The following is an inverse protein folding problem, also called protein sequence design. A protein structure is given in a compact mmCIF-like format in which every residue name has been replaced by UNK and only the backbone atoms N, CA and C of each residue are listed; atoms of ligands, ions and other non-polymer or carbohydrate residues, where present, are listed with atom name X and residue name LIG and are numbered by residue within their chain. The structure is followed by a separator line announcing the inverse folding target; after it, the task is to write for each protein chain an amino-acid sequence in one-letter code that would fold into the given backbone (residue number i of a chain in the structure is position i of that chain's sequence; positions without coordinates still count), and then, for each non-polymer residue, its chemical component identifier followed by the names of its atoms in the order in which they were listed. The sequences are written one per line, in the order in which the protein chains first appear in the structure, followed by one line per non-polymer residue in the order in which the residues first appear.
data_IF_157994714108
#
_entry.id   IF_157994714108
#
_cell.length_a   1.000
_cell.length_b   1.000
_cell.length_c   1.000
_cell.angle_alpha   90.00
_cell.angle_beta   90.00
_cell.angle_gamma   90.00
#
_symmetry.space_group_name_H-M   'P 1'
#
loop_
_entity.id
_entity.type
_entity.pdbx_description
1 polymer ?
#
# COMPACT_ATOMS: atom_id res chain seq x y z
N UNK A 1 -10.04 20.17 -34.04
CA UNK A 1 -9.99 18.79 -34.68
C UNK A 1 -11.15 18.49 -35.11
N UNK A 2 -12.14 17.65 -34.04
CA UNK A 2 -13.35 16.96 -34.43
C UNK A 2 -14.84 18.12 -35.16
N UNK A 3 -14.05 19.47 -35.34
CA UNK A 3 -15.43 20.37 -35.21
C UNK A 3 -14.78 20.50 -37.41
N UNK A 4 -13.89 20.02 -37.63
CA UNK A 4 -13.57 20.17 -38.85
C UNK A 4 -14.01 18.85 -39.47
N UNK A 5 -14.37 17.65 -39.18
CA UNK A 5 -15.38 16.41 -39.46
C UNK A 5 -16.31 16.44 -39.77
N UNK A 6 -17.21 17.43 -40.26
CA UNK A 6 -18.61 17.57 -40.29
C UNK A 6 -19.05 17.26 -41.43
N UNK A 7 -18.40 16.98 -42.77
CA UNK A 7 -18.72 16.83 -43.84
C UNK A 7 -17.46 16.35 -44.50
N UNK A 8 -17.08 14.70 -44.21
CA UNK A 8 -15.59 14.41 -44.78
C UNK A 8 -15.88 12.74 -45.28
N UNK A 9 -15.24 13.08 -46.38
CA UNK A 9 -15.46 11.93 -47.56
C UNK A 9 -14.00 10.88 -46.75
N UNK A 10 -14.64 9.43 -47.42
CA UNK A 10 -13.49 8.28 -47.00
C UNK A 10 -12.07 8.81 -47.18
N UNK A 11 -11.69 9.44 -48.18
CA UNK A 11 -10.42 10.09 -48.28
C UNK A 11 -9.83 10.90 -47.49
N UNK A 12 -10.99 11.70 -46.78
CA UNK A 12 -10.43 12.55 -46.47
C UNK A 12 -9.89 12.47 -45.18
N UNK A 13 -10.81 10.83 -44.55
CA UNK A 13 -10.55 10.16 -43.40
C UNK A 13 -9.33 9.68 -43.24
N UNK A 14 -8.58 9.09 -44.55
CA UNK A 14 -7.35 8.41 -44.53
C UNK A 14 -6.15 9.88 -44.34
N UNK A 15 -6.30 10.80 -44.95
CA UNK A 15 -5.67 12.60 -44.81
C UNK A 15 -5.26 12.21 -43.13
N UNK A 16 -6.58 12.43 -42.56
CA UNK A 16 -6.67 12.82 -40.91
C UNK A 16 -5.97 11.28 -40.41
N UNK A 17 -5.93 10.50 -40.93
CA UNK A 17 -5.13 9.03 -40.09
C UNK A 17 -3.65 9.35 -39.96
N UNK A 18 -3.31 10.18 -41.19
CA UNK A 18 -1.81 10.37 -41.82
C UNK A 18 -1.35 11.30 -40.75
N UNK A 19 -1.82 12.54 -40.23
CA UNK A 19 -1.45 13.50 -39.55
C UNK A 19 -1.66 12.74 -37.92
N UNK A 20 -2.64 12.13 -37.83
CA UNK A 20 -2.48 11.48 -36.35
C UNK A 20 -1.57 10.56 -36.12
N UNK A 21 -1.04 9.55 -36.99
CA UNK A 21 0.40 8.79 -36.94
C UNK A 21 1.85 9.73 -37.03
N UNK A 22 1.88 11.33 -37.14
CA UNK A 22 2.54 12.01 -37.17
C UNK A 22 2.68 12.59 -36.04
N UNK A 23 0.92 13.57 -35.59
CA UNK A 23 1.50 14.55 -34.28
C UNK A 23 0.98 13.88 -33.11
N UNK A 24 0.54 12.66 -33.09
CA UNK A 24 0.37 11.39 -31.87
C UNK A 24 0.65 10.43 -31.65
N UNK A 25 1.55 9.53 -32.59
CA UNK A 25 2.02 8.38 -32.68
C UNK A 25 1.16 7.22 -33.45
N UNK A 26 -0.36 7.58 -33.52
CA UNK A 26 -1.44 6.24 -33.36
C UNK A 26 -1.40 5.47 -35.25
N UNK A 27 -0.34 4.40 -34.91
CA UNK A 27 -0.34 4.08 -35.88
C UNK A 27 -1.53 3.89 -36.99
N UNK A 28 -1.63 3.84 -38.20
CA UNK A 28 -2.37 3.89 -39.35
C UNK A 28 -3.30 2.94 -39.46
N UNK A 29 -2.09 1.68 -39.20
CA UNK A 29 -2.46 0.52 -39.10
C UNK A 29 -3.52 0.24 -38.54
N UNK A 30 -3.43 0.22 -37.20
CA UNK A 30 -4.27 0.04 -36.13
C UNK A 30 -5.30 0.86 -36.14
N UNK A 31 -5.65 1.87 -36.98
CA UNK A 31 -6.78 2.80 -37.39
C UNK A 31 -7.77 2.05 -38.53
N UNK A 32 -7.06 1.99 -39.15
CA UNK A 32 -7.52 1.18 -40.51
C UNK A 32 -8.08 -0.47 -40.13
N UNK A 33 -7.14 -0.86 -39.29
CA UNK A 33 -8.06 -2.69 -39.35
C UNK A 33 -8.84 -2.33 -38.35
N UNK A 34 -9.14 -1.53 -37.32
CA UNK A 34 -10.36 -1.06 -36.16
C UNK A 34 -12.03 -0.65 -37.04
N UNK A 35 -11.15 0.19 -38.19
CA UNK A 35 -12.50 0.59 -39.12
C UNK A 35 -13.04 -0.33 -39.73
N UNK A 36 -11.97 -1.20 -40.45
CA UNK A 36 -12.42 -2.52 -41.26
C UNK A 36 -13.42 -3.65 -40.65
N UNK A 37 -13.30 -3.65 -39.20
CA UNK A 37 -14.51 -4.47 -38.29
C UNK A 37 -15.35 -3.80 -37.69
N UNK A 38 -15.61 -2.58 -37.88
CA UNK A 38 -16.59 -1.48 -37.58
C UNK A 38 -16.97 -1.42 -38.46
N UNK A 39 -16.48 -1.71 -40.18
CA UNK A 39 -17.57 -1.86 -41.37
C UNK A 39 -17.99 -2.73 -41.51
N UNK A 40 -17.61 -4.02 -41.17
CA UNK A 40 -18.12 -5.47 -41.07
C UNK A 40 -19.44 -5.38 -40.55
N UNK A 41 -19.18 -5.01 -39.03
CA UNK A 41 -20.40 -4.52 -38.28
C UNK A 41 -21.47 -4.05 -38.79
N UNK A 42 -21.32 -3.10 -39.07
CA UNK A 42 -22.17 -2.08 -39.84
C UNK A 42 -22.75 -2.59 -41.47
N UNK A 43 -22.07 -3.72 -41.80
CA UNK A 43 -22.51 -4.21 -42.92
C UNK A 43 -23.86 -5.18 -42.47
N UNK A 44 -23.20 -5.99 -41.19
CA UNK A 44 -24.03 -6.92 -40.75
C UNK A 44 -25.32 -6.35 -40.35
N UNK A 45 -25.33 -5.19 -39.37
CA UNK A 45 -26.34 -4.40 -38.62
C UNK A 45 -27.60 -4.40 -40.01
N UNK A 46 -27.02 -3.83 -41.26
CA UNK A 46 -27.98 -2.77 -42.27
C UNK A 46 -28.19 -3.73 -43.24
N UNK A 47 -27.32 -5.09 -43.14
CA UNK A 47 -28.01 -6.11 -44.54
C UNK A 47 -28.10 -7.59 -44.37
N UNK A 48 -28.02 -7.33 -43.33
CA UNK A 48 -28.20 -9.33 -42.95
C UNK A 48 -29.60 -9.87 -42.74
N UNK A 49 -30.55 -8.74 -43.05
CA UNK A 49 -32.05 -9.30 -42.91
C UNK A 49 -32.37 -9.80 -44.45
N UNK A 50 -31.72 -9.36 -45.31
CA UNK A 50 -32.07 -9.77 -47.27
C UNK A 50 -31.24 -10.56 -47.50
N UNK A 51 -29.89 -10.66 -47.15
CA UNK A 51 -28.92 -11.45 -47.52
C UNK A 51 -28.06 -12.29 -46.43
N UNK A 52 -28.13 -13.49 -46.01
CA UNK A 52 -27.43 -14.21 -45.21
C UNK A 52 -26.00 -14.43 -45.00
N UNK A 53 -25.22 -13.37 -45.50
CA UNK A 53 -24.07 -13.24 -45.35
C UNK A 53 -23.20 -13.45 -43.80
N UNK A 54 -22.23 -14.31 -43.31
CA UNK A 54 -21.69 -14.28 -42.67
C UNK A 54 -20.11 -14.15 -42.50
N UNK A 55 -20.32 -14.55 -43.43
CA UNK A 55 -18.42 -13.86 -44.30
C UNK A 55 -17.94 -12.78 -45.04
N UNK A 56 -18.50 -11.84 -44.85
CA UNK A 56 -17.68 -10.37 -45.38
C UNK A 56 -16.69 -10.21 -44.98
N UNK A 57 -16.16 -9.71 -45.34
CA UNK A 57 -14.42 -9.03 -45.06
C UNK A 57 -14.81 -7.60 -45.76
N UNK A 58 -14.19 -6.42 -45.15
CA UNK A 58 -14.49 -5.05 -46.06
C UNK A 58 -12.67 -4.96 -45.95
N UNK A 59 -12.42 -4.08 -46.60
CA UNK A 59 -10.90 -3.79 -46.86
C UNK A 59 -10.75 -2.73 -47.64
N UNK A 60 -9.83 -1.99 -46.76
CA UNK A 60 -9.85 -0.35 -47.13
C UNK A 60 -8.56 -0.01 -47.53
N UNK A 61 -8.30 0.48 -49.00
CA UNK A 61 -6.83 0.43 -49.53
C UNK A 61 -6.00 2.48 -48.91
N UNK A 62 -4.98 1.50 -48.07
CA UNK A 62 -4.74 2.64 -47.26
C UNK A 62 -3.63 3.67 -48.19
N UNK A 63 -3.92 3.86 -49.67
CA UNK A 63 -2.96 5.13 -50.07
C UNK A 63 -4.64 5.30 -50.67
N UNK A 64 -5.59 4.95 -51.12
CA UNK A 64 -6.62 6.19 -51.94
C UNK A 64 -7.78 6.14 -51.18
N UNK A 65 -7.75 5.53 -50.50
CA UNK A 65 -9.06 5.58 -49.21
C UNK A 65 -10.41 5.00 -49.89
N UNK A 66 -10.12 3.87 -50.98
CA UNK A 66 -11.00 2.97 -51.62
C UNK A 66 -11.69 1.77 -50.54
N UNK A 67 -12.80 1.80 -50.64
CA UNK A 67 -13.41 0.58 -49.66
C UNK A 67 -14.14 -0.61 -50.46
N UNK A 68 -13.64 -2.06 -49.90
CA UNK A 68 -14.09 -2.93 -50.86
C UNK A 68 -14.64 -3.88 -50.41
N UNK A 69 -15.86 -4.45 -50.73
CA UNK A 69 -16.62 -4.92 -49.73
C UNK A 69 -16.29 -6.31 -50.22
N UNK A 70 -15.89 -7.75 -49.35
CA UNK A 70 -15.71 -9.05 -50.12
C UNK A 70 -17.05 -10.11 -49.71
N UNK A 71 -17.36 -10.95 -50.12
CA UNK A 71 -18.04 -11.99 -49.80
C UNK A 71 -17.07 -12.84 -49.33
N UNK A 72 -16.99 -13.97 -48.47
CA UNK A 72 -16.10 -14.61 -48.65
C UNK A 72 -16.99 -16.34 -49.19
N UNK A 73 -16.89 -17.01 -49.59
CA UNK A 73 -17.63 -18.00 -49.92
C UNK A 73 -16.71 -19.16 -50.21
N UNK A 74 -17.05 -20.73 -49.77
CA UNK A 74 -16.34 -21.81 -49.71
C UNK A 74 -16.59 -22.46 -51.34
N UNK A 75 -16.30 -22.98 -51.92
CA UNK A 75 -16.03 -23.31 -52.90
C UNK A 75 -16.28 -24.76 -52.89
N UNK A 76 -18.20 -25.55 -53.43
CA UNK A 76 -18.19 -26.56 -53.25
C UNK A 76 -18.70 -27.46 -54.42
N UNK A 77 -18.41 -28.84 -54.96
CA UNK A 77 -18.80 -29.59 -55.97
C UNK A 77 -20.08 -29.38 -57.06
N UNK A 78 -20.95 -29.37 -55.68
CA UNK A 78 -21.86 -29.53 -57.01
C UNK A 78 -23.14 -28.99 -55.63
N UNK A 79 -24.03 -27.98 -56.13
CA UNK A 79 -25.27 -27.84 -54.92
C UNK A 79 -24.67 -26.57 -53.91
N UNK A 80 -24.25 -25.57 -54.81
CA UNK A 80 -23.83 -24.14 -53.73
C UNK A 80 -25.40 -23.61 -52.94
N UNK A 81 -24.95 -23.24 -51.67
CA UNK A 81 -25.40 -22.41 -50.84
C UNK A 81 -25.21 -21.02 -51.06
N UNK A 82 -26.03 -20.50 -52.55
CA UNK A 82 -26.21 -19.23 -53.10
C UNK A 82 -25.16 -17.59 -52.14
N UNK A 83 -25.47 -18.23 -50.95
CA UNK A 83 -24.66 -17.06 -50.15
C UNK A 83 -23.56 -17.28 -49.72
N UNK A 84 -23.51 -18.47 -49.33
CA UNK A 84 -22.33 -18.92 -48.36
C UNK A 84 -21.12 -19.62 -49.36
N UNK A 85 -21.25 -20.25 -50.26
CA UNK A 85 -20.69 -21.15 -51.20
C UNK A 85 -20.94 -20.61 -52.64
N UNK A 86 -19.53 -21.32 -54.10
CA UNK A 86 -19.91 -20.88 -54.94
C UNK A 86 -19.11 -22.54 -55.73
N UNK A 87 -20.29 -22.92 -56.60
CA UNK A 87 -19.66 -23.78 -57.47
C UNK A 87 -18.35 -23.78 -57.98
N UNK A 88 -17.55 -24.52 -58.30
CA UNK A 88 -16.17 -25.22 -58.57
C UNK A 88 -16.20 -24.49 -59.76
N UNK A 89 -17.00 -24.48 -60.59
CA UNK A 89 -17.32 -23.87 -62.08
C UNK A 89 -17.41 -22.61 -61.94
N UNK A 90 -17.65 -22.19 -61.07
CA UNK A 90 -17.70 -20.39 -61.41
C UNK A 90 -16.81 -19.66 -60.39
N UNK A 91 -16.42 -20.34 -59.50
CA UNK A 91 -14.75 -20.37 -59.31
C UNK A 91 -13.95 -20.25 -59.57
N UNK A 92 -13.75 -21.54 -60.25
CA UNK A 92 -12.71 -21.44 -61.95
C UNK A 92 -12.75 -20.47 -62.90
N UNK A 93 -14.12 -19.81 -63.28
CA UNK A 93 -14.31 -18.56 -64.11
C UNK A 93 -12.98 -17.13 -63.65
N UNK A 94 -13.16 -17.20 -62.34
CA UNK A 94 -12.53 -16.26 -61.42
C UNK A 94 -10.99 -16.24 -61.71
N UNK A 95 -10.69 -17.90 -61.13
CA UNK A 95 -8.94 -17.79 -61.19
C UNK A 95 -9.03 -19.53 -61.22
N UNK A 96 -8.48 -20.02 -61.79
CA UNK A 96 -8.43 -21.55 -62.38
C UNK A 96 -7.62 -22.56 -61.46
N UNK A 97 -7.61 -21.53 -60.25
CA UNK A 97 -6.22 -22.15 -59.58
C UNK A 97 -7.13 -23.11 -58.07
N UNK A 98 -8.21 -22.47 -58.57
CA UNK A 98 -9.39 -23.18 -57.01
C UNK A 98 -9.57 -24.53 -57.31
N UNK A 99 -9.79 -24.59 -55.97
CA UNK A 99 -10.08 -26.65 -55.59
C UNK A 99 -11.14 -26.19 -54.61
N UNK A 100 -11.89 -27.63 -54.64
CA UNK A 100 -13.02 -27.62 -53.67
C UNK A 100 -12.86 -27.73 -52.35
N UNK A 101 -13.06 -27.03 -51.13
CA UNK A 101 -12.51 -26.14 -49.84
C UNK A 101 -11.93 -24.79 -50.12
N UNK A 102 -11.73 -24.09 -51.07
CA UNK A 102 -10.92 -22.92 -51.07
C UNK A 102 -12.06 -22.02 -50.47
N UNK A 103 -11.57 -20.91 -50.47
CA UNK A 103 -12.12 -19.49 -50.38
C UNK A 103 -11.74 -18.73 -51.36
N UNK A 104 -13.28 -18.29 -51.86
CA UNK A 104 -13.21 -17.18 -52.80
C UNK A 104 -13.42 -16.16 -52.54
N UNK A 105 -12.98 -14.67 -52.36
CA UNK A 105 -13.25 -13.43 -52.00
C UNK A 105 -13.92 -12.51 -53.31
N UNK A 106 -15.39 -12.54 -53.13
CA UNK A 106 -16.57 -12.36 -54.20
C UNK A 106 -16.85 -10.94 -53.93
N UNK A 107 -16.18 -9.73 -54.76
CA UNK A 107 -16.44 -7.97 -54.60
C UNK A 107 -18.03 -7.80 -54.71
N UNK A 108 -18.32 -7.80 -53.73
CA UNK A 108 -20.32 -6.60 -53.51
C UNK A 108 -19.95 -5.55 -53.71
N UNK A 109 -20.92 -4.83 -54.22
CA UNK A 109 -21.23 -3.81 -54.03
C UNK A 109 -22.77 -2.89 -53.88
N UNK A 110 -23.23 -3.66 -51.96
CA UNK A 110 -24.13 -2.84 -51.36
C UNK A 110 -24.94 -1.49 -52.35
N UNK A 111 -25.83 -1.26 -52.57
CA UNK A 111 -26.32 0.48 -52.90
C UNK A 111 -26.33 1.02 -51.40
N UNK A 112 -25.98 2.31 -51.71
CA UNK A 112 -26.11 3.36 -50.19
C UNK A 112 -24.68 2.52 -49.30
N UNK A 113 -23.96 1.77 -49.14
CA UNK A 113 -23.05 1.34 -48.35
C UNK A 113 -21.78 2.61 -48.22
N UNK A 114 -21.74 2.97 -49.30
CA UNK A 114 -20.57 4.18 -49.18
C UNK A 114 -21.13 5.07 -48.17
N UNK A 115 -22.65 5.44 -48.35
CA UNK A 115 -22.90 6.45 -46.97
C UNK A 115 -22.71 5.81 -45.50
N UNK A 116 -23.27 4.68 -45.34
CA UNK A 116 -22.64 4.18 -43.87
C UNK A 116 -21.35 4.11 -43.48
N UNK A 117 -20.68 3.30 -44.84
CA UNK A 117 -19.46 3.35 -44.18
C UNK A 117 -18.76 4.86 -44.21
N UNK A 118 -19.29 5.86 -44.52
CA UNK A 118 -18.37 6.92 -44.33
C UNK A 118 -18.49 7.71 -43.13
N UNK A 119 -20.23 7.49 -42.59
CA UNK A 119 -20.67 7.86 -40.97
C UNK A 119 -20.09 7.18 -39.79
N UNK A 120 -19.96 5.59 -40.32
CA UNK A 120 -19.33 4.75 -39.33
C UNK A 120 -17.75 5.24 -39.14
N UNK A 121 -16.86 5.01 -40.17
CA UNK A 121 -15.73 5.94 -40.32
C UNK A 121 -15.51 6.76 -39.36
N UNK A 122 -15.69 7.78 -40.35
CA UNK A 122 -15.81 8.98 -38.90
C UNK A 122 -16.22 8.93 -37.24
N UNK A 123 -17.12 8.04 -36.78
CA UNK A 123 -17.94 7.63 -35.77
C UNK A 123 -16.28 6.54 -35.03
N UNK A 124 -16.47 5.82 -35.95
CA UNK A 124 -14.94 4.82 -35.13
C UNK A 124 -13.73 5.80 -35.03
N UNK A 125 -13.26 6.51 -35.88
CA UNK A 125 -12.34 7.26 -36.32
C UNK A 125 -11.90 8.38 -34.91
N UNK A 126 -13.27 8.77 -34.26
CA UNK A 126 -13.79 9.59 -33.19
C UNK A 126 -13.31 9.53 -32.11
N UNK A 127 -14.03 7.93 -31.88
CA UNK A 127 -14.27 7.05 -30.74
C UNK A 127 -12.37 6.57 -30.47
N UNK A 128 -12.13 6.33 -31.28
CA UNK A 128 -10.30 5.99 -31.24
C UNK A 128 -9.61 7.02 -31.09
N UNK A 129 -9.61 8.38 -31.24
CA UNK A 129 -8.68 9.60 -31.34
C UNK A 129 -9.11 9.57 -29.55
N UNK A 130 -10.11 9.66 -29.43
CA UNK A 130 -10.61 10.09 -27.75
C UNK A 130 -10.13 8.65 -27.04
N UNK A 131 -10.06 7.64 -27.15
CA UNK A 131 -9.33 6.26 -26.84
C UNK A 131 -7.96 6.57 -26.70
N UNK A 132 -7.31 6.92 -27.18
CA UNK A 132 -5.75 6.88 -27.21
C UNK A 132 -5.44 8.51 -26.69
N UNK A 133 -6.23 9.28 -26.99
CA UNK A 133 -6.44 10.70 -25.98
C UNK A 133 -6.54 10.47 -24.38
N UNK A 134 -7.51 9.68 -24.04
CA UNK A 134 -7.57 9.33 -22.49
C UNK A 134 -6.16 7.89 -22.01
N UNK A 135 -5.97 7.87 -22.76
CA UNK A 135 -4.10 6.59 -22.54
C UNK A 135 -3.63 7.72 -22.46
N UNK A 136 -3.19 8.39 -23.39
CA UNK A 136 -2.09 9.59 -23.21
C UNK A 136 -1.95 10.22 -21.78
N UNK A 137 -3.35 10.68 -21.67
CA UNK A 137 -3.69 11.54 -19.89
C UNK A 137 -3.12 10.31 -19.02
N UNK A 138 -3.77 9.26 -18.73
CA UNK A 138 -4.02 8.52 -17.91
C UNK A 138 -2.08 8.26 -17.91
N UNK A 139 -1.15 8.16 -19.22
CA UNK A 139 0.03 7.97 -18.48
C UNK A 139 0.57 8.74 -18.21
N UNK A 140 0.63 10.33 -18.77
CA UNK A 140 0.82 11.50 -17.89
C UNK A 140 0.88 11.83 -16.79
N UNK A 141 -0.77 11.39 -16.22
CA UNK A 141 -0.95 11.29 -15.04
C UNK A 141 -0.58 10.32 -14.01
N UNK A 142 -0.11 9.52 -14.42
CA UNK A 142 0.68 8.02 -13.81
C UNK A 142 1.75 8.23 -13.40
N UNK A 143 2.59 9.01 -14.18
CA UNK A 143 4.03 9.72 -14.12
C UNK A 143 3.94 10.43 -12.81
N UNK A 144 2.88 11.41 -12.80
CA UNK A 144 2.44 11.96 -11.73
C UNK A 144 2.05 11.55 -10.10
N UNK A 145 2.19 10.51 -10.18
CA UNK A 145 1.83 9.45 -9.06
C UNK A 145 2.51 9.69 -8.05
N UNK A 146 2.54 9.98 -6.70
CA UNK A 146 3.42 10.61 -5.76
C UNK A 146 3.52 11.90 -5.35
N UNK A 147 2.91 12.79 -6.48
CA UNK A 147 3.53 14.35 -6.41
C UNK A 147 2.08 15.48 -5.83
N UNK A 148 2.44 16.62 -6.18
CA UNK A 148 1.01 17.36 -5.61
C UNK A 148 0.39 17.97 -6.78
N UNK A 149 -0.42 17.74 -7.30
CA UNK A 149 -1.51 18.79 -8.18
C UNK A 149 -2.01 19.81 -7.68
N UNK A 150 -2.31 20.93 -8.30
CA UNK A 150 -3.58 21.93 -7.89
C UNK A 150 -4.53 21.94 -8.93
N UNK A 151 -5.88 21.31 -8.01
CA UNK A 151 -7.04 21.82 -8.69
C UNK A 151 -7.84 22.77 -8.25
N UNK A 152 -9.64 23.09 -9.38
CA UNK A 152 -10.37 24.20 -8.89
C UNK A 152 -11.56 23.18 -8.24
N UNK A 153 -12.15 23.66 -7.27
CA UNK A 153 -12.90 22.55 -6.40
C UNK A 153 -14.37 23.12 -7.69
N UNK A 154 -14.58 21.82 -8.27
CA UNK A 154 -16.12 22.22 -8.88
C UNK A 154 -17.19 21.53 -8.49
N UNK A 155 -17.15 20.32 -7.27
CA UNK A 155 -18.08 19.57 -6.30
C UNK A 155 -17.84 19.39 -5.05
N UNK A 156 -18.63 19.73 -4.17
CA UNK A 156 -18.16 19.18 -2.76
C UNK A 156 -19.56 19.01 -2.43
N UNK A 157 -20.19 17.94 -2.05
CA UNK A 157 -20.89 16.75 -1.69
C UNK A 157 -21.00 16.18 0.26
N UNK A 158 -19.96 16.58 0.73
CA UNK A 158 -20.00 16.04 1.70
C UNK A 158 -19.31 14.40 1.90
N UNK A 159 -19.34 13.71 0.54
CA UNK A 159 -18.77 12.83 0.64
C UNK A 159 -17.58 12.55 -0.28
N UNK A 160 -17.87 13.10 -1.89
CA UNK A 160 -16.89 13.33 -2.82
C UNK A 160 -16.13 14.69 -2.40
N UNK A 161 -15.44 15.13 -3.29
CA UNK A 161 -15.01 16.39 -3.73
C UNK A 161 -14.32 16.10 -4.92
N UNK A 162 -14.92 16.87 -5.82
CA UNK A 162 -14.30 16.78 -7.47
C UNK A 162 -13.60 17.89 -7.73
N UNK A 163 -12.33 17.51 -8.40
CA UNK A 163 -11.92 18.48 -8.62
C UNK A 163 -11.32 19.04 -10.09
N UNK A 164 -11.01 20.00 -10.72
CA UNK A 164 -10.42 20.07 -12.43
C UNK A 164 -9.11 20.60 -12.37
N UNK A 165 -8.10 19.51 -12.77
CA UNK A 165 -7.02 19.11 -13.09
C UNK A 165 -6.54 20.05 -14.15
N UNK A 166 -7.46 20.61 -15.49
CA UNK A 166 -7.21 21.06 -16.33
C UNK A 166 -7.86 20.11 -17.68
N UNK A 167 -7.08 18.80 -17.59
CA UNK A 167 -7.25 17.87 -18.73
C UNK A 167 -7.95 16.88 -17.67
N UNK A 168 -8.18 16.12 -17.11
CA UNK A 168 -9.20 15.56 -16.28
C UNK A 168 -9.52 16.08 -15.00
N UNK A 169 -10.28 15.02 -14.15
CA UNK A 169 -11.02 14.91 -13.08
C UNK A 169 -10.17 14.50 -12.34
N UNK A 170 -9.65 15.11 -10.64
CA UNK A 170 -9.31 14.65 -9.51
C UNK A 170 -10.02 14.32 -8.40
N UNK A 171 -10.67 13.24 -7.81
CA UNK A 171 -11.67 12.77 -7.02
C UNK A 171 -10.71 13.02 -5.56
N UNK A 172 -11.44 13.37 -4.46
CA UNK A 172 -10.99 13.26 -3.33
C UNK A 172 -12.38 12.60 -2.00
N UNK A 173 -12.04 11.23 -2.30
CA UNK A 173 -13.24 10.85 -1.25
C UNK A 173 -12.95 10.70 0.06
N UNK A 174 -14.19 10.92 0.91
CA UNK A 174 -14.29 11.43 2.33
C UNK A 174 -13.25 10.48 3.25
N UNK A 175 -12.45 9.42 3.10
CA UNK A 175 -11.22 9.15 3.46
C UNK A 175 -10.19 9.63 3.33
N UNK A 176 -9.89 10.41 2.34
CA UNK A 176 -8.95 11.11 1.62
C UNK A 176 -8.77 12.75 1.85
N UNK A 177 -10.15 13.21 2.26
CA UNK A 177 -10.61 14.28 2.67
C UNK A 177 -9.87 14.56 4.67
N UNK A 178 -9.39 16.00 4.79
CA UNK A 178 -9.20 16.19 6.56
C UNK A 178 -10.65 16.62 6.98
N UNK A 179 -10.72 16.10 8.20
CA UNK A 179 -12.39 16.36 8.41
C UNK A 179 -12.82 17.62 8.85
N UNK A 180 -11.22 18.51 9.49
CA UNK A 180 -11.33 19.95 10.03
C UNK A 180 -11.81 20.66 8.82
N UNK A 181 -11.24 20.64 7.52
CA UNK A 181 -11.15 21.11 6.10
C UNK A 181 -12.29 21.75 5.44
N UNK A 182 -13.32 22.83 5.03
CA UNK A 182 -14.42 22.95 4.51
C UNK A 182 -14.20 22.82 2.89
N UNK A 183 -15.02 22.31 2.15
CA UNK A 183 -14.47 22.24 0.31
C UNK A 183 -15.32 23.11 -0.09
N UNK A 184 -15.56 24.29 -0.73
CA UNK A 184 -16.16 25.58 -1.22
C UNK A 184 -16.06 25.16 -2.71
N UNK A 185 -17.11 25.40 -3.71
CA UNK A 185 -16.52 25.27 -4.95
C UNK A 185 -16.21 26.58 -5.24
N UNK A 186 -15.21 26.83 -6.55
CA UNK A 186 -14.00 27.34 -7.37
C UNK A 186 -13.14 27.76 -6.23
N UNK A 187 -12.61 26.99 -4.66
CA UNK A 187 -11.55 27.09 -4.34
C UNK A 187 -10.58 26.72 -4.48
N UNK A 188 -9.33 27.14 -4.96
CA UNK A 188 -8.15 26.77 -5.62
C UNK A 188 -7.45 26.05 -4.59
N UNK A 189 -7.28 24.55 -4.13
CA UNK A 189 -6.10 23.47 -3.77
C UNK A 189 -5.18 22.52 -4.15
N UNK A 190 -4.51 21.99 -3.17
CA UNK A 190 -3.93 21.65 -4.06
C UNK A 190 -3.85 20.03 -2.97
N UNK A 191 -3.39 19.10 -3.92
CA UNK A 191 -3.86 17.24 -2.88
C UNK A 191 -2.58 16.38 -3.94
N UNK A 192 -2.17 15.53 -3.40
CA UNK A 192 -1.20 14.56 -3.23
C UNK A 192 -1.94 13.54 -4.42
N UNK A 193 -1.18 12.85 -5.80
CA UNK A 193 -1.76 12.29 -6.17
C UNK A 193 -1.72 10.65 -5.55
N UNK A 194 -2.60 9.94 -5.28
CA UNK A 194 -2.84 8.92 -4.53
C UNK A 194 -2.19 7.66 -5.55
N UNK A 195 -3.59 7.73 -6.59
CA UNK A 195 -3.13 6.73 -8.22
C UNK A 195 -3.72 6.93 -8.61
N UNK A 196 -3.78 6.79 -10.27
CA UNK A 196 -5.00 6.81 -11.37
C UNK A 196 -5.51 5.69 -11.49
N UNK A 197 -6.82 6.01 -11.67
CA UNK A 197 -7.76 5.07 -12.14
C UNK A 197 -8.08 4.96 -13.74
N UNK A 198 -9.12 3.97 -14.18
CA UNK A 198 -10.33 3.96 -14.98
C UNK A 198 -11.55 4.33 -14.58
N UNK A 199 -12.38 5.83 -14.18
CA UNK A 199 -13.22 5.67 -13.90
C UNK A 199 -14.31 4.89 -14.80
N UNK A 200 -15.98 5.69 -14.29
CA UNK A 200 -16.76 5.00 -15.11
C UNK A 200 -16.91 5.53 -16.65
N UNK A 201 -16.93 4.55 -17.67
CA UNK A 201 -17.03 4.51 -19.29
C UNK A 201 -15.46 4.91 -19.64
N UNK A 202 -14.45 4.23 -18.59
CA UNK A 202 -12.90 4.23 -19.16
C UNK A 202 -12.21 5.66 -19.48
N UNK A 203 -13.03 6.51 -18.90
CA UNK A 203 -12.71 8.25 -18.52
C UNK A 203 -11.64 7.68 -17.47
N UNK A 204 -10.16 8.07 -17.94
CA UNK A 204 -8.82 8.64 -16.86
C UNK A 204 -9.76 9.30 -15.42
N UNK A 205 -9.45 8.88 -14.09
CA UNK A 205 -9.54 10.04 -12.84
C UNK A 205 -8.30 9.63 -12.13
N UNK A 206 -8.13 11.00 -11.18
CA UNK A 206 -6.98 10.85 -10.59
C UNK A 206 -7.78 11.07 -8.90
N UNK A 207 -7.06 9.96 -8.45
CA UNK A 207 -7.66 9.72 -6.20
C UNK A 207 -6.46 10.51 -5.73
N UNK A 208 -7.00 11.90 -5.33
CA UNK A 208 -6.25 12.92 -4.46
C UNK A 208 -6.64 12.60 -3.27
N UNK A 209 -5.49 12.65 -2.66
CA UNK A 209 -5.20 12.89 -0.84
C UNK A 209 -4.93 14.14 -0.18
N UNK A 210 -5.62 14.73 0.39
CA UNK A 210 -4.89 15.51 1.69
C UNK A 210 -5.12 14.75 3.03
N UNK A 211 -5.43 13.77 2.92
CA UNK A 211 -4.85 13.16 4.45
C UNK A 211 -3.71 12.19 4.68
N UNK A 212 -3.37 11.84 3.61
CA UNK A 212 -2.02 10.87 3.35
C UNK A 212 -0.78 11.58 4.18
N UNK A 213 -0.21 11.16 4.64
CA UNK A 213 1.17 11.51 5.34
C UNK A 213 2.38 11.88 4.06
N UNK A 214 2.24 11.71 3.10
CA UNK A 214 2.95 11.81 1.96
C UNK A 214 2.88 13.33 1.31
N UNK A 215 1.62 13.50 1.52
CA UNK A 215 1.23 14.70 1.19
C UNK A 215 1.73 16.03 2.09
N UNK A 216 2.13 15.74 3.43
CA UNK A 216 2.90 16.71 4.29
C UNK A 216 4.85 16.45 3.68
N UNK A 217 5.14 15.33 3.27
CA UNK A 217 6.43 15.26 2.99
C UNK A 217 6.43 16.18 1.64
N UNK A 218 5.82 16.12 1.02
CA UNK A 218 5.63 16.79 -0.58
C UNK A 218 5.67 17.95 -0.53
N UNK A 219 4.54 18.37 0.43
CA UNK A 219 5.04 19.81 0.73
C UNK A 219 6.18 20.42 1.21
N UNK A 220 7.21 19.49 1.97
CA UNK A 220 8.24 20.48 2.81
C UNK A 220 8.82 20.25 1.58
N UNK A 221 9.26 19.09 0.49
CA UNK A 221 9.70 19.35 -0.76
C UNK A 221 10.05 20.39 -1.36
N UNK A 222 8.44 20.49 -1.81
CA UNK A 222 7.90 22.06 -2.49
C UNK A 222 8.92 23.96 -1.82
N UNK A 223 8.56 23.84 -0.35
CA UNK A 223 8.93 24.64 -0.08
C UNK A 223 9.86 24.97 0.73
N UNK A 224 11.02 23.67 1.09
CA UNK A 224 12.37 23.69 1.63
C UNK A 224 13.58 23.31 0.21
N UNK A 225 14.06 24.24 -0.13
CA UNK A 225 15.42 23.61 -1.33
C UNK A 225 15.88 22.77 -0.97
N UNK A 226 16.50 23.14 0.76
CA UNK A 226 17.54 21.86 0.83
C UNK A 226 17.02 21.05 1.08
N UNK A 227 15.84 20.35 0.80
CA UNK A 227 14.71 19.17 1.02
C UNK A 227 14.66 18.57 -0.81
N UNK A 228 14.73 19.46 -1.60
CA UNK A 228 14.30 19.37 -2.72
C UNK A 228 16.19 19.01 -3.54
N UNK A 229 17.10 19.42 -2.82
CA UNK A 229 18.44 19.25 -3.34
C UNK A 229 19.26 18.57 -2.82
N UNK A 230 18.36 17.48 -1.67
CA UNK A 230 18.97 16.66 -1.54
C UNK A 230 19.65 16.65 -0.01
N UNK A 231 20.03 17.79 0.55
CA UNK A 231 20.55 17.91 1.77
C UNK A 231 20.11 17.77 2.93
N UNK A 232 19.14 17.92 2.85
CA UNK A 232 17.63 17.38 4.23
C UNK A 232 16.98 16.59 3.72
N UNK A 233 17.06 15.43 4.32
CA UNK A 233 16.44 14.22 4.24
C UNK A 233 15.40 13.94 5.20
N UNK A 234 14.00 13.63 4.36
CA UNK A 234 12.75 13.22 5.66
C UNK A 234 12.62 11.99 5.80
N UNK A 235 13.09 11.29 7.17
CA UNK A 235 12.96 9.90 7.37
C UNK A 235 11.89 9.48 7.89
N UNK A 236 11.14 9.65 8.43
CA UNK A 236 9.73 9.67 8.63
C UNK A 236 8.90 10.62 8.87
N UNK A 237 7.21 10.38 8.84
CA UNK A 237 6.20 11.40 9.04
C UNK A 237 5.31 10.61 9.21
N UNK A 238 4.89 11.21 10.33
CA UNK A 238 3.58 11.15 11.42
C UNK A 238 2.65 12.07 11.66
N UNK A 239 1.39 11.24 10.93
CA UNK A 239 0.07 12.70 10.75
C UNK A 239 -0.88 12.11 11.33
N UNK A 240 -1.36 13.15 12.35
CA UNK A 240 -3.08 13.05 12.30
C UNK A 240 -3.63 14.24 11.55
N UNK A 241 -3.91 13.85 10.63
CA UNK A 241 -5.02 14.67 9.63
C UNK A 241 -5.61 16.09 10.19
N UNK A 242 -5.29 17.15 9.63
CA UNK A 242 -6.09 18.14 10.12
C UNK A 242 -5.56 18.76 12.15
N UNK A 243 -4.89 17.72 12.74
CA UNK A 243 -4.78 17.95 13.86
C UNK A 243 -2.99 17.91 14.36
N UNK A 244 -2.45 17.49 13.95
CA UNK A 244 -1.28 17.20 14.70
C UNK A 244 -0.12 16.33 13.67
N UNK A 245 0.67 17.07 12.98
CA UNK A 245 2.10 15.84 12.39
C UNK A 245 3.50 15.81 12.99
N UNK A 246 4.00 14.97 13.01
CA UNK A 246 5.55 15.14 12.95
C UNK A 246 6.08 14.40 12.37
N UNK A 247 7.66 15.12 12.30
CA UNK A 247 8.86 15.30 11.08
C UNK A 247 9.78 14.98 11.20
N UNK A 248 10.36 13.68 10.98
CA UNK A 248 11.70 13.34 10.87
C UNK A 248 12.57 13.79 10.07
N UNK A 249 13.75 14.89 10.22
CA UNK A 249 14.44 15.04 9.43
C UNK A 249 16.27 14.71 9.72
N UNK A 250 16.92 15.13 8.93
CA UNK A 250 18.14 14.71 9.14
C UNK A 250 19.02 14.91 7.97
N UNK A 251 20.08 15.57 8.07
CA UNK A 251 20.97 15.82 7.34
C UNK A 251 22.37 15.40 7.05
N UNK A 252 23.41 15.32 5.99
CA UNK A 252 24.39 14.42 6.44
C UNK A 252 25.62 15.46 6.79
N UNK A 253 25.21 16.29 5.96
CA UNK A 253 26.38 17.39 6.11
C UNK A 253 25.85 18.28 7.78
N UNK A 254 27.07 18.35 8.93
CA UNK A 254 26.83 18.66 10.21
C UNK A 254 27.15 20.03 10.53
N UNK A 255 27.35 20.62 8.74
CA UNK A 255 27.21 22.14 9.30
C UNK A 255 25.70 22.67 8.42
N UNK A 256 24.95 22.10 8.57
CA UNK A 256 23.17 22.02 8.51
C UNK A 256 22.50 21.43 9.27
N UNK A 257 22.18 22.92 9.88
CA UNK A 257 20.73 22.54 11.08
C UNK A 257 19.84 21.83 9.95
N UNK A 258 19.33 20.86 10.55
CA UNK A 258 17.89 20.33 9.75
C UNK A 258 16.68 20.59 10.24
N UNK A 259 16.35 21.58 10.78
CA UNK A 259 15.39 21.62 11.57
C UNK A 259 15.27 23.20 11.43
N UNK A 260 16.23 23.90 11.85
CA UNK A 260 16.64 25.20 11.59
C UNK A 260 16.10 25.37 10.04
N UNK A 261 16.62 24.79 9.62
CA UNK A 261 16.21 24.73 7.91
C UNK A 261 14.78 24.62 7.47
N UNK A 262 14.41 23.84 7.97
CA UNK A 262 12.57 23.15 7.83
C UNK A 262 11.81 24.49 8.32
N UNK A 263 11.82 25.15 9.59
CA UNK A 263 11.23 25.95 9.98
C UNK A 263 11.86 27.28 9.41
N UNK A 264 13.10 27.87 9.10
CA UNK A 264 13.37 28.64 8.21
C UNK A 264 13.13 29.80 9.40
N UNK A 265 13.65 31.42 9.08
CA UNK A 265 13.74 32.28 9.87
C UNK A 265 12.73 33.03 9.89
N UNK A 266 12.34 33.04 11.39
CA UNK A 266 11.08 33.19 12.34
C UNK A 266 9.99 32.28 11.87
N UNK A 267 10.65 30.86 11.62
CA UNK A 267 9.60 29.71 11.48
C UNK A 267 8.77 30.47 10.34
N UNK A 268 8.93 30.64 8.80
CA UNK A 268 8.11 31.28 7.31
C UNK A 268 8.08 30.34 7.10
N UNK A 269 8.86 29.55 6.59
CA UNK A 269 8.53 28.35 5.77
C UNK A 269 7.85 27.44 6.24
N UNK A 270 7.96 26.98 7.59
CA UNK A 270 6.65 25.79 8.32
C UNK A 270 5.76 26.32 8.49
N UNK A 271 5.05 27.90 8.55
CA UNK A 271 3.78 28.63 8.49
C UNK A 271 3.64 28.57 7.47
N UNK A 272 4.34 28.69 6.39
CA UNK A 272 3.87 28.28 4.49
C UNK A 272 3.00 27.05 4.59
N UNK A 273 3.24 25.97 5.12
CA UNK A 273 3.21 24.72 5.25
C UNK A 273 1.90 24.57 5.94
N UNK A 274 1.66 24.75 7.32
CA UNK A 274 0.65 24.97 8.42
C UNK A 274 -0.43 25.26 7.54
N UNK A 275 -0.25 26.84 7.36
CA UNK A 275 -1.60 27.34 6.67
C UNK A 275 -2.30 26.58 5.03
N UNK A 276 -1.28 25.96 4.48
CA UNK A 276 -1.84 25.05 3.14
C UNK A 276 -2.55 23.95 3.77
N UNK A 277 -2.32 23.60 5.36
CA UNK A 277 -2.74 22.22 6.25
C UNK A 277 -3.94 22.62 6.96
N UNK A 278 -4.43 24.30 6.35
CA UNK A 278 -5.58 25.00 7.23
C UNK A 278 -5.53 24.81 9.15
N UNK A 279 -4.08 25.08 9.35
CA UNK A 279 -3.45 25.09 10.76
C UNK A 279 -3.08 23.96 11.13
N UNK A 280 -3.16 22.68 11.21
CA UNK A 280 -2.84 21.73 11.41
C UNK A 280 -1.34 21.78 11.39
N UNK A 281 -0.52 21.64 13.19
CA UNK A 281 0.08 21.88 14.27
C UNK A 281 1.15 20.64 13.13
N UNK A 282 2.92 21.09 13.16
CA UNK A 282 3.90 20.54 12.61
C UNK A 282 5.29 20.42 13.72
N UNK A 283 5.34 19.49 14.08
CA UNK A 283 6.61 19.23 14.90
C UNK A 283 7.77 18.53 13.78
N UNK A 284 8.45 19.66 13.81
CA UNK A 284 9.90 19.10 13.10
C UNK A 284 10.88 18.59 14.32
N UNK A 285 11.62 17.59 13.84
CA UNK A 285 12.24 16.74 14.92
C UNK A 285 13.71 15.97 14.15
N UNK A 286 14.74 16.43 14.58
CA UNK A 286 15.70 15.91 14.19
C UNK A 286 16.00 14.58 14.56
N UNK A 287 16.13 13.71 13.54
CA UNK A 287 16.07 12.21 13.28
C UNK A 287 17.60 11.80 13.72
N UNK A 288 18.03 10.73 14.49
CA UNK A 288 19.00 10.34 15.27
C UNK A 288 19.43 8.88 14.86
N UNK A 289 20.26 8.22 14.83
CA UNK A 289 20.74 6.85 14.86
C UNK A 289 20.62 6.33 16.49
N UNK A 290 20.27 6.67 17.01
CA UNK A 290 20.45 5.91 18.45
C UNK A 290 18.63 6.19 19.15
N UNK A 291 18.32 5.25 19.13
CA UNK A 291 16.91 5.40 19.00
C UNK A 291 16.45 5.81 20.76
N UNK A 292 17.43 5.93 21.62
CA UNK A 292 16.83 6.65 22.90
C UNK A 292 17.01 8.47 22.55
N UNK A 293 18.11 8.47 21.96
CA UNK A 293 17.80 10.56 21.59
C UNK A 293 16.29 10.51 20.74
N UNK A 294 16.10 9.39 19.79
CA UNK A 294 15.49 9.75 18.43
C UNK A 294 13.99 9.89 18.80
N UNK A 295 13.69 8.98 20.63
CA UNK A 295 12.82 8.95 21.13
C UNK A 295 12.21 10.18 22.03
N UNK A 296 13.47 10.53 22.39
CA UNK A 296 13.04 11.68 23.42
C UNK A 296 12.56 12.97 22.93
N UNK A 297 13.52 13.17 21.67
CA UNK A 297 13.19 14.37 20.15
C UNK A 297 11.92 13.73 19.34
N UNK A 298 11.86 12.59 19.23
CA UNK A 298 10.07 12.55 18.91
C UNK A 298 8.88 12.61 20.14
N UNK A 299 9.58 13.09 21.57
CA UNK A 299 8.22 13.70 22.21
C UNK A 299 8.00 14.71 22.75
N UNK A 300 8.88 15.42 21.92
CA UNK A 300 8.64 17.33 21.91
C UNK A 300 7.53 17.61 21.74
N UNK A 301 6.97 18.53 22.53
CA UNK A 301 7.72 19.62 23.11
C UNK A 301 7.93 19.20 24.89
N UNK A 302 7.67 17.91 25.30
CA UNK A 302 7.60 17.30 26.71
C UNK A 302 9.28 17.23 26.76
N UNK A 303 9.37 17.69 28.04
CA UNK A 303 11.39 17.13 28.14
C UNK A 303 11.30 15.55 28.69
N UNK A 304 11.97 14.91 28.23
CA UNK A 304 12.08 13.89 28.80
C UNK A 304 13.44 13.21 29.56
N UNK A 305 13.82 12.55 30.62
CA UNK A 305 14.70 12.92 31.65
C UNK A 305 15.14 11.45 31.33
N UNK A 306 15.03 10.63 30.68
CA UNK A 306 15.52 8.94 30.71
C UNK A 306 14.71 8.19 29.80
N UNK A 307 15.38 7.30 28.83
CA UNK A 307 14.63 7.00 28.28
C UNK A 307 15.47 5.23 28.13
N UNK A 308 14.60 4.13 28.17
CA UNK A 308 15.16 3.03 28.59
C UNK A 308 15.07 1.80 27.55
N UNK A 309 15.80 0.99 26.69
CA UNK A 309 15.84 0.88 25.88
C UNK A 309 16.03 -0.49 25.37
N UNK A 310 14.60 -1.29 25.11
CA UNK A 310 14.93 -3.03 24.68
C UNK A 310 14.92 -2.86 23.23
N UNK A 311 15.99 -3.07 22.48
CA UNK A 311 16.13 -3.13 21.04
C UNK A 311 15.36 -4.79 20.65
N UNK A 312 15.74 -5.77 21.31
CA UNK A 312 15.08 -7.21 20.88
C UNK A 312 13.28 -7.06 20.69
N UNK A 313 12.56 -6.10 21.31
CA UNK A 313 10.78 -6.17 21.60
C UNK A 313 10.43 -5.01 21.18
N UNK A 314 11.75 -3.87 20.55
CA UNK A 314 11.46 -2.57 20.03
C UNK A 314 10.34 -1.70 20.96
N UNK A 315 10.67 -2.09 22.01
CA UNK A 315 10.06 -0.94 23.32
C UNK A 315 10.97 -0.50 24.02
N UNK A 316 10.12 0.52 24.28
CA UNK A 316 10.74 1.86 25.28
C UNK A 316 9.99 2.47 26.35
N UNK A 317 10.97 2.65 27.38
CA UNK A 317 10.54 2.89 28.85
C UNK A 317 11.11 4.26 28.98
N UNK A 318 10.16 5.32 28.91
CA UNK A 318 10.40 6.65 28.98
C UNK A 318 9.99 7.10 30.32
N UNK A 319 10.98 8.25 30.89
CA UNK A 319 10.83 8.82 32.55
C UNK A 319 10.82 10.25 31.96
N UNK A 320 9.35 10.72 32.62
CA UNK A 320 9.15 12.14 32.16
C UNK A 320 9.01 13.14 33.77
N UNK A 321 9.56 14.36 33.68
CA UNK A 321 9.24 15.35 35.43
C UNK A 321 7.34 14.78 35.42
N UNK A 322 7.21 15.21 36.44
CA UNK A 322 5.50 14.84 36.52
C UNK A 322 4.95 15.65 35.83
N UNK A 323 5.29 17.08 36.39
CA UNK A 323 4.57 18.27 35.26
C UNK A 323 4.35 17.94 34.19
N UNK A 324 5.27 17.29 33.47
CA UNK A 324 5.84 17.17 31.50
C UNK A 324 4.81 15.76 31.60
N UNK A 325 4.24 14.52 32.19
CA UNK A 325 3.85 13.51 32.24
C UNK A 325 2.27 13.87 30.96
N UNK A 326 1.72 14.53 31.44
CA UNK A 326 0.31 15.22 30.74
C UNK A 326 0.45 15.88 29.38
N UNK A 327 2.05 16.49 28.98
CA UNK A 327 2.16 17.05 27.68
C UNK A 327 2.64 15.78 26.64
N UNK A 328 3.66 14.70 27.63
CA UNK A 328 4.64 13.89 26.91
C UNK A 328 3.22 12.86 26.28
N UNK A 329 1.93 12.39 26.89
CA UNK A 329 1.04 11.62 26.32
C UNK A 329 0.21 12.36 25.12
N UNK A 330 -0.15 14.07 25.81
CA UNK A 330 -0.86 14.76 24.89
C UNK A 330 -2.36 14.31 24.82
N UNK A 331 -3.23 14.99 24.46
CA UNK A 331 -4.59 15.13 24.14
C UNK A 331 -4.93 13.68 23.93
N UNK A 332 -5.86 12.68 24.42
CA UNK A 332 -6.16 11.61 24.21
C UNK A 332 -4.99 10.52 23.65
N UNK A 333 -3.99 11.02 24.25
CA UNK A 333 -2.64 10.23 23.90
C UNK A 333 -1.80 10.23 22.50
N UNK A 334 -2.54 11.80 21.49
CA UNK A 334 -1.64 11.95 20.30
C UNK A 334 -0.31 12.28 20.33
N UNK A 335 -0.01 12.69 21.46
CA UNK A 335 1.68 13.39 21.66
C UNK A 335 2.70 11.54 21.33
N UNK A 336 1.82 10.60 22.37
CA UNK A 336 2.88 9.90 22.46
C UNK A 336 2.77 8.62 21.15
N UNK A 337 1.08 8.47 21.20
CA UNK A 337 0.98 7.74 19.37
C UNK A 337 1.73 8.10 18.34
N UNK A 338 1.85 9.83 18.03
CA UNK A 338 2.59 10.09 16.60
C UNK A 338 3.86 9.98 17.27
N UNK A 339 4.72 9.72 18.49
CA UNK A 339 5.76 9.42 18.28
C UNK A 339 6.03 8.08 18.30
N UNK A 340 5.01 7.12 18.98
CA UNK A 340 5.49 6.07 18.31
C UNK A 340 5.33 5.04 16.98
N UNK A 341 4.42 6.09 16.31
CA UNK A 341 4.60 5.78 14.97
C UNK A 341 5.28 6.22 14.16
N UNK A 342 6.09 7.83 14.21
CA UNK A 342 7.24 8.29 14.06
C UNK A 342 8.53 7.41 13.86
N UNK A 343 8.83 6.55 15.20
CA UNK A 343 10.00 6.27 15.89
C UNK A 343 9.99 5.15 15.11
N UNK A 344 8.48 4.03 15.18
CA UNK A 344 8.20 2.85 14.94
C UNK A 344 8.91 1.51 16.27
N UNK A 345 8.84 2.30 17.27
CA UNK A 345 8.60 1.87 18.67
C UNK A 345 7.74 2.00 19.40
N UNK A 346 7.39 0.97 20.38
CA UNK A 346 6.01 1.15 21.64
C UNK A 346 6.91 1.77 23.04
N UNK A 347 6.28 2.81 22.89
CA UNK A 347 6.45 4.06 23.67
C UNK A 347 5.45 3.83 25.34
N UNK A 348 6.61 3.51 26.26
CA UNK A 348 5.62 3.50 27.81
C UNK A 348 6.24 4.88 28.55
N UNK A 349 5.34 5.43 28.77
CA UNK A 349 5.96 7.10 29.09
C UNK A 349 5.54 6.75 31.10
N UNK A 350 6.36 7.16 31.68
CA UNK A 350 5.86 7.22 33.33
C UNK A 350 6.78 8.45 34.01
N UNK A 351 5.75 9.10 34.90
CA UNK A 351 6.54 10.10 35.53
C UNK A 351 7.51 9.28 36.48
N UNK A 352 8.57 10.73 36.85
CA UNK A 352 9.40 10.07 38.11
C UNK A 352 8.47 9.13 39.53
N UNK A 353 7.49 9.87 39.93
CA UNK A 353 6.66 9.61 41.06
C UNK A 353 6.55 8.06 40.76
N UNK A 354 6.18 7.71 39.43
CA UNK A 354 5.48 6.45 39.14
C UNK A 354 6.68 5.64 39.45
N UNK A 355 8.04 5.45 38.57
CA UNK A 355 8.61 4.86 38.86
C UNK A 355 9.81 4.61 40.11
N UNK A 356 9.58 6.11 40.67
CA UNK A 356 10.13 5.67 42.28
C UNK A 356 8.49 4.71 42.84
N UNK A 357 7.70 4.80 42.87
CA UNK A 357 6.47 3.86 43.59
C UNK A 357 6.90 2.50 43.26
N UNK A 358 6.99 2.19 41.72
CA UNK A 358 7.45 0.74 40.98
C UNK A 358 8.70 0.44 42.07
N UNK A 359 9.73 0.89 41.89
CA UNK A 359 10.72 0.45 42.39
C UNK A 359 10.82 0.39 44.15
N UNK A 360 9.97 1.34 44.54
CA UNK A 360 10.03 0.86 46.01
C UNK A 360 8.82 -0.42 46.11
N UNK A 361 8.03 -0.57 45.28
CA UNK A 361 7.28 -2.13 45.64
C UNK A 361 8.14 -3.10 45.59
N UNK A 362 8.97 -3.00 44.38
CA UNK A 362 9.85 -3.91 44.25
C UNK A 362 10.43 -4.24 45.01
N UNK A 363 11.79 -3.33 45.71
CA UNK A 363 12.54 -3.41 46.81
C UNK A 363 11.39 -3.97 48.04
N UNK A 364 10.36 -3.74 48.36
CA UNK A 364 9.59 -4.64 49.61
C UNK A 364 9.14 -5.97 48.96
N UNK A 365 9.19 -6.66 47.84
CA UNK A 365 8.80 -7.48 47.26
C UNK A 365 9.91 -8.55 47.58
N UNK A 366 11.00 -7.84 47.15
CA UNK A 366 12.45 -8.49 47.38
C UNK A 366 12.72 -9.03 48.51
N UNK A 367 12.71 -8.06 49.23
CA UNK A 367 13.09 -7.92 50.75
C UNK A 367 12.34 -9.14 51.26
N UNK A 368 10.82 -8.83 50.91
CA UNK A 368 9.89 -10.33 51.44
C UNK A 368 10.35 -11.43 50.95
N UNK A 369 10.86 -12.05 50.04
CA UNK A 369 11.12 -13.06 49.20
C UNK A 369 12.47 -13.58 49.70
N UNK A 370 13.56 -12.60 50.41
CA UNK A 370 14.52 -12.84 51.01
C UNK A 370 14.16 -13.37 52.50
N UNK A 371 13.34 -12.31 53.14
CA UNK A 371 12.57 -13.15 54.54
C UNK A 371 12.65 -14.42 54.23
N UNK A 372 11.43 -14.48 53.34
CA UNK A 372 11.07 -16.11 53.43
C UNK A 372 12.12 -17.09 52.89
N UNK A 373 12.54 -16.66 52.24
CA UNK A 373 13.97 -17.82 51.77
C UNK A 373 14.66 -17.81 53.40
N UNK A 374 14.60 -17.40 54.16
CA UNK A 374 15.36 -17.18 55.57
C UNK A 374 14.55 -18.07 56.32
N UNK A 375 13.65 -17.80 56.75
CA UNK A 375 12.73 -18.73 57.32
C UNK A 375 12.54 -19.78 56.98
N UNK A 376 12.57 -20.53 55.62
CA UNK A 376 12.56 -21.55 55.13
C UNK A 376 13.74 -22.42 55.16
N UNK A 377 14.79 -21.86 55.26
CA UNK A 377 16.62 -22.46 55.55
C UNK A 377 16.52 -22.75 57.02
N UNK A 378 15.75 -21.68 58.05
CA UNK A 378 16.02 -22.06 59.57
C UNK A 378 15.21 -23.19 59.55
N UNK A 379 13.42 -23.29 59.11
CA UNK A 379 12.94 -24.72 59.61
C UNK A 379 13.82 -25.68 58.55
N UNK A 380 14.14 -25.82 57.48
CA UNK A 380 15.03 -26.87 57.20
C UNK A 380 15.92 -27.50 58.13
N UNK A 381 16.94 -26.22 58.56
CA UNK A 381 18.21 -26.62 59.44
C UNK A 381 17.64 -27.19 60.38
N UNK A 382 16.72 -27.27 61.36
CA UNK A 382 15.60 -27.49 61.94
C UNK A 382 15.28 -28.74 62.05
N UNK A 383 14.45 -29.24 60.97
CA UNK A 383 14.05 -30.22 60.56
C UNK A 383 15.19 -30.94 60.45
N UNK A 384 16.31 -31.13 59.74
CA UNK A 384 17.38 -31.87 59.50
C UNK A 384 18.37 -31.99 60.95
N UNK A 385 18.70 -31.03 61.81
CA UNK A 385 18.69 -31.40 63.66
C UNK A 385 18.18 -32.58 63.50
N UNK A 386 16.59 -32.65 63.71
CA UNK A 386 16.17 -33.57 64.63
C UNK A 386 15.65 -34.61 63.67
N UNK A 387 16.07 -34.73 62.49
CA UNK A 387 16.35 -36.03 61.54
C UNK A 387 17.47 -36.85 62.12
N UNK A 388 18.62 -35.84 62.43
CA UNK A 388 19.98 -36.68 62.54
C UNK A 388 19.94 -36.91 64.04
N UNK A 389 19.22 -35.96 65.14
CA UNK A 389 18.98 -37.09 66.08
C UNK A 389 18.24 -38.19 66.24
N UNK A 390 17.27 -38.19 65.53
CA UNK A 390 16.30 -39.50 65.98
C UNK A 390 17.20 -40.76 65.11
N UNK A 391 18.23 -40.40 63.80
CA UNK A 391 18.72 -41.09 63.62
C UNK A 391 20.13 -41.50 64.55
N UNK A 392 20.44 -40.69 65.56
CA UNK A 392 21.58 -40.94 65.93
C UNK A 392 20.85 -41.89 67.55
N UNK A 393 19.95 -41.76 67.61
CA UNK A 393 19.35 -42.73 68.20
C UNK A 393 18.67 -43.82 67.97
N UNK A 394 18.43 -43.90 66.99
CA UNK A 394 18.59 -45.40 66.69
C UNK A 394 19.15 -46.14 66.11
N UNK A 395 20.81 -45.62 65.38
CA UNK A 395 21.59 -45.96 65.94
C UNK A 395 22.42 -46.31 66.50
N UNK A 396 21.86 -46.11 67.94
CA UNK A 396 22.44 -46.28 69.63
C UNK A 396 21.82 -47.72 69.88
N UNK A 397 20.54 -47.07 69.64
CA UNK A 397 19.18 -48.49 70.14
C UNK A 397 20.08 -49.94 69.16
N UNK A 398 20.31 -49.91 67.88
CA UNK A 398 20.69 -50.61 67.09
C UNK A 398 22.28 -51.63 67.60
N UNK A 399 22.75 -51.00 68.33
CA UNK A 399 23.95 -51.17 68.86
C UNK A 399 23.89 -51.85 70.18
N UNK A 400 22.98 -51.15 70.89
CA UNK A 400 22.24 -52.22 72.13
C UNK A 400 21.99 -53.72 71.81
N UNK A 401 20.99 -53.41 70.52
CA UNK A 401 20.54 -54.67 70.20
C UNK A 401 21.32 -55.67 69.69
N UNK A 402 22.38 -55.06 68.96
CA UNK A 402 23.54 -55.93 68.63
C UNK A 402 24.29 -56.12 69.70
N UNK A 403 24.45 -55.74 70.28
CA UNK A 403 25.60 -56.36 72.24
C UNK A 403 24.66 -57.76 72.81
N UNK A 404 23.40 -57.33 72.90
CA UNK A 404 22.26 -58.32 73.88
C UNK A 404 22.29 -59.46 72.50
N UNK A 405 21.98 -59.53 71.60
CA UNK A 405 22.56 -60.58 70.09
C UNK A 405 23.81 -61.27 70.66
N UNK A 406 24.28 -60.30 70.38
CA UNK A 406 25.94 -61.17 70.99
C UNK A 406 26.15 -61.73 72.13
N UNK A 407 25.66 -61.13 73.20
CA UNK A 407 25.54 -61.99 74.85
C UNK A 407 25.08 -63.08 74.69
N UNK A 408 23.44 -63.10 74.14
CA UNK A 408 22.92 -64.35 74.07
C UNK A 408 23.67 -65.30 74.04
N UNK A 409 24.06 -65.12 72.19
CA UNK A 409 25.02 -66.13 71.41
C UNK A 409 26.32 -66.86 72.21
N UNK A 410 26.89 -65.72 72.98
CA UNK A 410 27.89 -66.58 73.94
C UNK A 410 27.81 -67.15 75.22
N UNK A 411 26.35 -66.78 75.93
CA UNK A 411 25.67 -67.56 76.90
C UNK A 411 25.21 -68.98 76.33
N UNK A 412 24.76 -68.86 74.89
CA UNK A 412 24.31 -69.77 73.87
C UNK A 412 25.84 -71.20 73.75
N UNK A 413 26.66 -70.51 73.46
CA UNK A 413 27.99 -71.27 73.13
C UNK A 413 28.69 -71.77 74.81
N UNK A 414 28.90 -71.05 75.80
CA UNK A 414 29.10 -71.44 77.19
C UNK A 414 28.34 -72.86 77.52
N UNK A 415 26.90 -72.56 77.76
CA UNK A 415 25.86 -73.71 77.94
C UNK A 415 26.17 -75.12 76.78
N UNK A 416 26.21 -74.82 75.72
CA UNK A 416 26.58 -75.99 74.98
C UNK A 416 28.20 -76.64 75.10
N UNK A 417 29.01 -75.83 75.67
CA UNK A 417 30.35 -76.45 76.10
C UNK A 417 30.29 -77.02 77.74
N UNK A 418 29.32 -76.16 78.32
CA UNK A 418 29.38 -77.39 79.70
C UNK A 418 28.55 -78.81 79.49
N UNK A 419 27.91 -79.07 78.56
CA UNK A 419 26.84 -80.05 77.93
C UNK A 419 28.08 -81.16 77.22
N UNK A 420 28.76 -80.82 76.85
CA UNK A 420 29.64 -81.67 75.91
C UNK A 420 30.64 -82.05 76.93
N UNK A 421 30.73 -81.57 78.41
CA UNK A 421 32.17 -81.88 79.51
C UNK A 421 31.37 -82.95 80.54
N UNK A 422 30.24 -83.41 80.62
CA UNK A 422 29.81 -84.85 81.35
C UNK A 422 29.16 -86.09 80.99
N UNK A 423 29.63 -86.18 79.40
CA UNK A 423 29.81 -87.53 78.93
C UNK A 423 31.18 -87.86 78.79
N UNK A 424 31.98 -87.84 79.68
CA UNK A 424 32.85 -88.74 79.80
C UNK A 424 33.75 -89.31 81.11
#
# INVERSE_FOLDING_TARGET
MVEKMKNIDVKEIIAVMDELEKERGISKDYLVAALEEALVKAYKQNFDAEENVENVKVTIDKVTGEMHVYSAREVVAEFPVPELEISLEDAQKIDKSYNVGDIVNIEIRPKDFGRIAAQKAKQVVVQKIREVEKEMIFTEFNDKKGEIVSGLIQKADGKIVVMDLGKLEGVMPLKEQIPTETYKVNDKIRGYVLEVEKGLKGTPQVIVSRSHPDFVRKLFEFEIPEIYEGLIEIKSVSRDPGSRSKVAVYSRDENIDPVGSCVGQKGVRIQNIINELNGEKIDVIEWNEDPAIYIAAALLPAQVMAVDVKEEEKFAQVIVPDDQLSLAIGKSGQNARLAARLTNWKIDIKSESQIREILLAQMEAEEKEETIVDEIKEEVADAISDVKEAVTEAAQELKEAVEEVKEKKTRKRKTKKDEETVEE
#
